data_IF_334210976190
#
_entry.id   IF_334210976190
#
_cell.length_a   1.000
_cell.length_b   1.000
_cell.length_c   1.000
_cell.angle_alpha   90.00
_cell.angle_beta   90.00
_cell.angle_gamma   90.00
#
_symmetry.space_group_name_H-M   'P 1'
#
loop_
_entity.id
_entity.type
_entity.pdbx_description
1 polymer ?
#
# COMPACT_ATOMS: atom_id res chain seq x y z
N UNK A 1 1.80 14.17 -3.88
CA UNK A 1 0.67 12.90 -4.06
C UNK A 1 -0.03 12.88 -3.32
N UNK A 2 -1.96 13.21 -4.26
CA UNK A 2 -3.14 13.26 -3.24
C UNK A 2 -2.84 12.28 -2.73
N UNK A 3 -3.47 12.60 -1.06
CA UNK A 3 -3.83 11.88 0.18
C UNK A 3 -4.84 11.26 0.15
N UNK A 4 -5.35 10.49 -0.66
CA UNK A 4 -6.07 9.72 -0.70
C UNK A 4 -6.00 8.09 -0.71
N UNK A 5 -6.71 7.52 -0.08
CA UNK A 5 -6.34 6.46 0.33
C UNK A 5 -6.93 5.55 -0.55
N UNK A 6 -5.94 4.63 -1.62
CA UNK A 6 -6.59 3.51 -2.48
C UNK A 6 -7.95 2.54 -1.93
N UNK A 7 -8.46 2.64 -2.59
CA UNK A 7 -9.62 1.29 -2.88
C UNK A 7 -8.90 -0.12 -2.82
N UNK A 8 -8.76 -0.53 -1.49
CA UNK A 8 -8.05 -2.11 -1.81
C UNK A 8 -8.71 -3.46 -2.12
N UNK A 9 -10.43 -2.98 -1.79
CA UNK A 9 -11.44 -3.79 -2.19
C UNK A 9 -10.96 -4.01 -4.09
N UNK A 10 -11.24 -2.95 -4.90
CA UNK A 10 -10.98 -2.75 -6.03
C UNK A 10 -9.53 -3.45 -6.62
N UNK A 11 -8.62 -3.02 -5.88
CA UNK A 11 -6.94 -3.70 -5.99
C UNK A 11 -7.02 -4.83 -5.66
N UNK A 12 -7.73 -5.79 -4.86
CA UNK A 12 -7.83 -7.02 -4.00
C UNK A 12 -8.42 -7.78 -5.63
N UNK A 13 -9.56 -7.29 -5.74
CA UNK A 13 -10.08 -8.28 -7.04
C UNK A 13 -9.55 -8.26 -8.77
N UNK A 14 -8.47 -7.03 -8.60
CA UNK A 14 -7.72 -6.95 -10.07
C UNK A 14 -6.63 -8.06 -9.86
N UNK A 15 -6.28 -8.18 -8.47
CA UNK A 15 -5.21 -9.61 -8.06
C UNK A 15 -5.50 -10.86 -7.71
N UNK A 16 -6.95 -11.25 -7.51
CA UNK A 16 -7.61 -12.21 -7.11
C UNK A 16 -7.04 -12.70 -5.62
N UNK A 17 -6.89 -11.76 -4.61
CA UNK A 17 -6.22 -11.71 -3.63
C UNK A 17 -7.13 -10.74 -2.52
N UNK A 18 -7.08 -11.01 -0.81
CA UNK A 18 -7.90 -11.01 -0.24
C UNK A 18 -7.40 -9.28 0.08
N UNK A 19 -7.97 -8.65 0.19
CA UNK A 19 -7.60 -7.30 0.76
C UNK A 19 -7.17 -7.05 1.98
N UNK A 20 -7.01 -7.77 2.84
CA UNK A 20 -5.68 -7.62 3.86
C UNK A 20 -4.59 -7.51 3.19
N UNK A 21 -4.41 -9.01 2.30
CA UNK A 21 -3.03 -8.49 1.42
C UNK A 21 -2.67 -7.70 1.12
N UNK A 22 -3.28 -6.69 0.12
CA UNK A 22 -3.00 -5.40 -0.56
C UNK A 22 -2.85 -4.19 0.89
N UNK A 23 -3.63 -4.37 1.75
CA UNK A 23 -3.17 -3.31 3.08
C UNK A 23 -2.09 -3.82 3.33
N UNK A 24 -1.53 -4.62 4.24
CA UNK A 24 -0.39 -5.43 4.66
C UNK A 24 0.49 -5.11 3.31
N UNK A 25 0.75 -4.90 2.21
CA UNK A 25 1.57 -4.52 1.25
C UNK A 25 1.88 -2.74 1.25
N UNK A 26 0.62 -2.32 1.20
CA UNK A 26 0.49 -1.12 1.28
C UNK A 26 0.91 -0.04 2.83
N UNK A 27 0.90 -0.56 3.34
CA UNK A 27 1.60 -0.43 4.82
C UNK A 27 2.93 -0.75 4.99
N UNK A 28 2.97 -2.01 4.38
CA UNK A 28 4.37 -2.35 4.04
C UNK A 28 5.35 -1.36 3.58
N UNK A 29 4.95 -0.90 1.94
CA UNK A 29 5.36 -0.08 1.24
C UNK A 29 5.86 1.04 1.84
N UNK A 30 4.85 1.58 2.21
CA UNK A 30 4.75 3.22 3.33
C UNK A 30 5.98 3.22 3.96
N UNK A 31 6.50 2.61 4.97
CA UNK A 31 7.04 2.30 6.04
C UNK A 31 8.46 1.77 5.51
N UNK A 32 8.54 0.91 4.64
CA UNK A 32 9.99 1.11 3.38
C UNK A 32 10.70 2.30 2.94
N UNK A 33 9.22 3.35 2.45
CA UNK A 33 9.82 4.39 1.48
C UNK A 33 9.68 5.52 2.80
N UNK A 34 9.28 5.47 3.68
CA UNK A 34 9.78 6.43 4.55
C UNK A 34 11.13 6.30 5.29
N UNK A 35 11.87 5.18 5.33
CA UNK A 35 13.13 4.48 6.05
C UNK A 35 13.91 5.02 4.79
N UNK A 36 13.97 4.91 4.12
CA UNK A 36 14.42 5.03 2.61
C UNK A 36 14.62 6.65 2.49
N UNK A 37 13.73 7.40 2.42
CA UNK A 37 13.51 9.21 2.60
C UNK A 37 13.93 9.56 4.13
N UNK A 38 14.18 8.79 5.07
CA UNK A 38 14.73 9.65 6.28
C UNK A 38 16.43 9.22 6.31
N UNK A 39 17.10 8.06 5.15
CA UNK A 39 18.26 8.43 5.23
C UNK A 39 19.23 9.23 3.72
N UNK A 40 18.16 10.15 3.45
CA UNK A 40 18.38 11.39 2.55
C UNK A 40 18.56 12.69 2.98
#
# INVERSE_FOLDING_TARGET
MTGIKPNFADIARRYNCDYRTVKRYYDLGKEKTLEEASKL
#
